data_IF_584783670767
#
_entry.id   IF_584783670767
#
_cell.length_a   1.000
_cell.length_b   1.000
_cell.length_c   1.000
_cell.angle_alpha   90.00
_cell.angle_beta   90.00
_cell.angle_gamma   90.00
#
_symmetry.space_group_name_H-M   'P 1'
#
loop_
_entity.id
_entity.type
_entity.pdbx_description
1 polymer ?
#
# COMPACT_ATOMS: atom_id res chain seq x y z
N UNK A 1 16.04 -24.26 -1.74
CA UNK A 1 15.43 -23.49 -1.28
C UNK A 1 15.45 -22.51 0.33
N UNK A 2 15.29 -21.63 -0.09
CA UNK A 2 16.01 -20.29 0.34
C UNK A 2 15.14 -20.28 1.98
N UNK A 3 15.74 -19.73 3.01
CA UNK A 3 15.00 -19.64 4.47
C UNK A 3 14.11 -18.18 4.33
N UNK A 4 13.21 -17.79 5.38
CA UNK A 4 12.40 -16.76 5.23
C UNK A 4 13.13 -15.53 5.53
N UNK A 5 14.27 -15.43 6.55
CA UNK A 5 15.16 -14.55 6.85
C UNK A 5 15.58 -14.17 4.91
N UNK A 6 16.19 -14.92 4.00
CA UNK A 6 16.22 -14.03 2.94
C UNK A 6 15.51 -13.48 1.59
N UNK A 7 15.85 -12.19 1.52
CA UNK A 7 14.97 -11.33 0.75
C UNK A 7 15.62 -11.75 -1.14
N UNK A 8 14.63 -11.86 -1.83
CA UNK A 8 14.64 -11.69 -3.12
C UNK A 8 13.96 -11.45 -3.73
N UNK A 9 13.62 -10.63 -5.29
CA UNK A 9 13.03 -10.46 -6.17
C UNK A 9 12.96 -11.00 -7.62
N UNK A 10 11.47 -10.70 -8.21
CA UNK A 10 11.49 -10.89 -9.59
C UNK A 10 10.94 -9.63 -9.73
N UNK A 11 10.96 -8.93 -11.12
CA UNK A 11 10.42 -7.82 -11.39
C UNK A 11 8.61 -8.64 -12.08
N UNK A 12 7.50 -8.04 -12.31
CA UNK A 12 6.15 -8.12 -12.88
C UNK A 12 6.14 -9.51 -13.62
N UNK A 13 7.83 -9.08 -15.10
CA UNK A 13 7.21 -9.96 -16.12
C UNK A 13 8.34 -11.28 -15.70
N UNK A 14 8.70 -11.47 -14.45
CA UNK A 14 9.32 -12.42 -13.52
C UNK A 14 10.88 -12.50 -14.48
N UNK A 15 11.43 -11.13 -14.78
CA UNK A 15 12.76 -11.04 -14.84
C UNK A 15 13.84 -11.36 -13.23
N UNK A 16 14.50 -12.04 -13.25
CA UNK A 16 15.28 -12.19 -11.79
C UNK A 16 15.56 -13.79 -11.82
N UNK A 17 15.36 -14.38 -10.52
CA UNK A 17 15.26 -13.77 -9.10
C UNK A 17 16.70 -12.63 -8.93
N UNK A 18 16.66 -11.65 -8.18
CA UNK A 18 17.66 -11.02 -7.72
C UNK A 18 18.74 -12.00 -6.82
N UNK A 19 20.07 -11.82 -6.45
CA UNK A 19 20.30 -12.43 -5.89
C UNK A 19 19.76 -12.22 -4.42
N UNK A 20 19.96 -13.40 -3.79
CA UNK A 20 19.32 -14.03 -2.35
C UNK A 20 20.10 -12.83 -1.38
N UNK A 21 19.91 -11.98 -0.19
CA UNK A 21 20.44 -11.37 0.95
C UNK A 21 20.15 -11.68 1.81
N UNK A 22 20.74 -12.02 2.80
CA UNK A 22 20.00 -12.50 4.03
C UNK A 22 19.88 -11.23 5.08
N UNK A 23 18.45 -10.91 5.73
CA UNK A 23 18.07 -10.07 6.36
C UNK A 23 18.31 -10.32 8.13
N UNK A 24 18.97 -9.47 8.40
CA UNK A 24 19.84 -9.62 10.07
C UNK A 24 19.99 -9.08 11.05
N UNK A 25 19.23 -7.94 10.92
CA UNK A 25 18.54 -7.33 11.86
C UNK A 25 17.48 -5.60 11.61
N UNK A 26 16.80 -4.88 12.73
CA UNK A 26 16.46 -3.91 11.93
C UNK A 26 17.68 -2.44 12.40
N UNK A 27 17.45 -1.51 10.93
CA UNK A 27 18.12 -0.39 11.14
C UNK A 27 17.66 0.00 12.58
N UNK A 28 17.79 0.02 13.59
CA UNK A 28 17.48 0.88 14.72
C UNK A 28 18.29 2.01 14.92
N UNK A 29 17.32 3.24 14.35
CA UNK A 29 17.61 4.36 14.58
C UNK A 29 16.80 5.03 15.94
N UNK A 30 17.63 6.55 16.30
CA UNK A 30 16.89 7.18 17.10
C UNK A 30 15.46 7.67 17.17
N UNK A 31 14.74 7.23 17.93
CA UNK A 31 13.60 7.79 17.07
C UNK A 31 13.36 9.30 17.70
N UNK A 32 12.99 9.60 16.40
CA UNK A 32 12.56 11.75 16.32
C UNK A 32 10.95 11.81 16.76
N UNK A 33 11.30 13.20 17.14
CA UNK A 33 10.20 13.36 18.06
C UNK A 33 9.31 13.79 16.85
N UNK A 34 7.86 13.83 17.22
CA UNK A 34 6.75 14.41 15.86
C UNK A 34 7.01 15.50 15.47
N UNK A 35 7.41 15.39 13.91
CA UNK A 35 7.65 16.90 12.97
C UNK A 35 9.12 16.70 13.06
N UNK A 36 9.91 16.37 13.63
CA UNK A 36 11.44 16.33 13.76
C UNK A 36 12.02 15.34 12.45
N UNK A 37 12.63 16.06 11.64
CA UNK A 37 13.71 15.44 10.34
C UNK A 37 14.90 15.86 10.87
N UNK A 38 15.79 14.58 10.58
CA UNK A 38 17.27 14.21 10.84
C UNK A 38 17.53 13.89 9.24
N UNK A 39 18.64 14.40 9.02
CA UNK A 39 19.62 13.77 7.94
C UNK A 39 21.23 12.98 8.08
N UNK A 40 20.82 12.51 9.12
CA UNK A 40 22.13 11.37 9.70
C UNK A 40 21.93 9.77 8.63
N UNK A 41 21.31 10.06 8.15
CA UNK A 41 21.17 8.85 6.63
C UNK A 41 21.76 9.19 5.89
N UNK A 42 21.91 11.01 5.53
CA UNK A 42 21.98 11.28 4.00
C UNK A 42 22.94 10.58 3.40
N UNK A 43 22.98 10.10 2.12
CA UNK A 43 24.23 9.32 1.55
C UNK A 43 24.16 7.80 1.86
N UNK A 44 23.89 7.43 2.82
CA UNK A 44 23.49 5.93 3.04
C UNK A 44 23.14 5.27 2.01
N UNK A 45 23.02 4.07 1.52
CA UNK A 45 22.89 3.06 0.45
C UNK A 45 21.90 2.42 1.32
N UNK A 46 20.64 2.36 0.48
CA UNK A 46 19.73 1.60 0.10
C UNK A 46 19.22 0.87 -0.82
N UNK A 47 18.54 -0.91 -0.75
CA UNK A 47 18.33 -1.46 -1.72
C UNK A 47 16.20 -1.73 -1.63
N UNK A 48 15.78 -1.71 -2.28
CA UNK A 48 14.28 -2.61 -1.97
C UNK A 48 14.09 -3.64 -3.13
N UNK A 49 13.41 -4.45 -2.47
CA UNK A 49 12.85 -5.72 -3.14
C UNK A 49 11.28 -5.87 -3.43
N UNK A 50 10.64 -5.46 -4.59
CA UNK A 50 9.51 -5.13 -5.05
C UNK A 50 8.98 -6.02 -5.74
N UNK A 51 7.35 -6.27 -6.02
CA UNK A 51 7.19 -7.25 -6.83
C UNK A 51 6.90 -6.86 -8.41
N UNK A 52 7.55 -5.53 -8.66
CA UNK A 52 6.87 -5.18 -9.76
C UNK A 52 8.22 -4.83 -10.69
N UNK A 53 9.47 -4.05 -9.78
CA UNK A 53 10.88 -3.94 -10.70
C UNK A 53 11.47 -4.75 -10.09
N UNK A 54 11.32 -5.56 -9.30
CA UNK A 54 12.19 -6.23 -8.93
C UNK A 54 13.44 -5.77 -7.81
N UNK A 55 14.29 -5.71 -7.70
CA UNK A 55 15.50 -5.41 -6.89
C UNK A 55 16.18 -4.35 -7.38
N UNK A 56 15.67 -3.10 -6.59
CA UNK A 56 16.79 -1.89 -6.79
C UNK A 56 17.12 -0.68 -6.31
N UNK A 57 18.40 -0.38 -6.14
CA UNK A 57 18.92 0.62 -5.21
C UNK A 57 19.48 1.91 -5.45
N UNK A 58 19.38 2.73 -4.45
CA UNK A 58 19.30 4.05 -4.38
C UNK A 58 20.17 4.67 -2.87
N UNK A 59 20.07 6.26 -2.72
CA UNK A 59 20.38 6.66 -1.65
C UNK A 59 19.43 7.41 -0.86
N UNK A 60 19.93 7.00 0.73
CA UNK A 60 18.53 7.56 1.73
C UNK A 60 19.22 8.89 1.61
N UNK A 61 18.05 9.88 1.97
CA UNK A 61 18.33 11.35 1.96
C UNK A 61 18.52 11.58 3.39
N UNK A 62 17.04 11.50 4.02
CA UNK A 62 16.98 12.32 5.40
C UNK A 62 15.81 10.90 5.78
N UNK A 63 15.40 11.25 7.26
CA UNK A 63 14.10 10.12 7.84
C UNK A 63 13.45 11.48 8.76
N UNK A 64 12.12 10.85 8.87
CA UNK A 64 11.30 11.49 9.94
C UNK A 64 10.94 10.39 11.04
N UNK A 65 9.79 10.54 11.74
CA UNK A 65 10.18 9.59 13.33
C UNK A 65 9.35 8.36 12.62
N UNK A 66 8.73 8.38 11.24
CA UNK A 66 7.74 7.73 10.76
C UNK A 66 8.00 6.33 9.61
N UNK A 67 9.67 7.31 8.88
CA UNK A 67 9.82 6.85 7.77
C UNK A 67 11.04 7.01 7.50
N UNK A 68 12.02 6.64 6.25
CA UNK A 68 12.86 7.02 5.31
C UNK A 68 12.77 7.31 4.36
N UNK A 69 13.40 8.46 4.03
CA UNK A 69 13.34 9.40 2.43
C UNK A 69 14.42 8.87 1.59
N UNK A 70 13.97 8.34 0.20
CA UNK A 70 15.10 7.71 -0.64
C UNK A 70 15.23 8.37 -1.82
N UNK A 71 15.99 8.48 -2.55
CA UNK A 71 15.91 8.99 -4.15
C UNK A 71 16.74 7.77 -4.95
N UNK A 72 16.64 7.37 -6.21
CA UNK A 72 16.15 6.85 -7.12
C UNK A 72 16.42 5.14 -6.46
N UNK A 73 15.39 4.86 -5.95
CA UNK A 73 14.89 3.53 -5.87
C UNK A 73 13.75 2.95 -7.07
N UNK A 74 13.62 3.73 -8.06
CA UNK A 74 12.81 3.83 -9.33
C UNK A 74 11.73 2.43 -8.61
N UNK A 75 10.80 3.37 -7.62
CA UNK A 75 10.07 2.67 -7.07
C UNK A 75 8.67 2.81 -8.23
N UNK A 76 7.86 1.72 -8.44
CA UNK A 76 6.69 2.43 -9.09
C UNK A 76 5.32 1.01 -8.33
N UNK A 77 4.08 1.87 -8.97
CA UNK A 77 2.58 1.58 -8.32
C UNK A 77 3.00 -0.16 -8.08
N UNK A 78 2.45 -0.84 -7.32
CA UNK A 78 3.14 -2.42 -7.29
C UNK A 78 4.02 -3.18 -6.51
N UNK A 79 4.80 -1.94 -6.04
CA UNK A 79 6.03 -2.08 -5.51
C UNK A 79 6.00 -2.26 -3.56
N UNK A 80 4.97 -2.01 -3.28
CA UNK A 80 3.92 -1.32 -2.13
C UNK A 80 4.54 -2.45 -0.88
N UNK A 81 4.70 -2.33 0.15
CA UNK A 81 5.02 -3.75 1.13
C UNK A 81 6.28 -4.41 0.63
N UNK A 82 7.15 -3.74 -0.03
CA UNK A 82 8.27 -4.34 -0.32
C UNK A 82 9.56 -4.21 0.95
N UNK A 83 10.08 -5.18 0.73
CA UNK A 83 11.33 -4.86 2.37
C UNK A 83 12.66 -3.38 1.55
N UNK A 84 12.89 -2.94 2.57
CA UNK A 84 14.15 -2.08 2.40
C UNK A 84 15.15 -2.53 3.07
N UNK A 85 16.58 -2.34 3.11
CA UNK A 85 17.26 -3.26 3.52
C UNK A 85 18.71 -2.03 3.52
N UNK A 86 19.51 -1.84 3.99
CA UNK A 86 20.82 -2.13 3.68
C UNK A 86 21.65 -2.88 2.97
N UNK A 87 22.39 -2.53 2.04
CA UNK A 87 22.76 -3.59 1.39
C UNK A 87 24.28 -3.62 1.85
N UNK A 88 25.03 -3.11 3.13
CA UNK A 88 26.08 -3.16 3.02
C UNK A 88 25.96 -4.43 4.83
N UNK A 89 25.15 -4.59 5.18
CA UNK A 89 25.19 -5.29 6.41
C UNK A 89 23.45 -6.44 6.28
N UNK A 90 22.73 -6.26 5.24
CA UNK A 90 21.26 -6.72 5.61
C UNK A 90 20.40 -6.74 6.39
N UNK A 91 20.48 -5.16 6.95
CA UNK A 91 20.14 -4.46 7.87
C UNK A 91 17.97 -4.11 7.67
N UNK A 92 17.40 -4.41 8.24
CA UNK A 92 15.90 -4.04 7.65
C UNK A 92 15.98 -2.47 7.96
N UNK A 93 15.44 -1.56 6.92
CA UNK A 93 15.50 -0.60 6.97
C UNK A 93 13.93 -0.10 7.16
N UNK A 94 13.25 -0.91 6.99
CA UNK A 94 11.53 -0.53 6.29
C UNK A 94 10.59 -1.21 5.30
N UNK A 95 9.54 -1.05 4.92
CA UNK A 95 8.70 -1.13 3.96
C UNK A 95 7.90 -0.25 3.34
N UNK A 96 8.20 -0.79 1.86
CA UNK A 96 7.68 0.27 0.65
C UNK A 96 6.50 0.93 1.54
N UNK A 97 6.21 2.00 1.20
CA UNK A 97 4.99 2.41 1.81
C UNK A 97 4.63 4.18 0.51
N UNK A 98 5.64 4.72 0.07
CA UNK A 98 4.97 5.76 -0.90
C UNK A 98 6.62 6.06 -2.40
N UNK A 99 5.84 6.49 -3.15
CA UNK A 99 6.31 7.80 -4.20
C UNK A 99 6.04 8.31 -4.81
N UNK A 100 7.32 9.42 -5.15
CA UNK A 100 6.60 10.79 -5.78
C UNK A 100 7.82 10.80 -6.61
N UNK A 101 7.59 10.35 -7.97
CA UNK A 101 8.48 10.59 -9.04
C UNK A 101 10.09 9.61 -8.59
N UNK A 102 11.03 9.94 -8.71
CA UNK A 102 12.19 9.56 -8.21
C UNK A 102 12.51 9.54 -6.35
N UNK A 103 11.87 9.99 -5.72
CA UNK A 103 11.02 10.10 -4.61
C UNK A 103 10.51 8.78 -3.95
N UNK A 104 11.11 7.92 -2.90
CA UNK A 104 10.79 7.05 -2.17
C UNK A 104 10.67 7.21 -0.72
N UNK A 105 9.72 6.50 -0.30
CA UNK A 105 9.69 6.14 1.13
C UNK A 105 9.38 5.19 1.88
N UNK A 106 10.52 4.27 2.29
CA UNK A 106 10.21 3.54 3.38
C UNK A 106 9.35 3.62 4.91
N UNK A 107 8.51 2.91 5.47
CA UNK A 107 8.00 3.14 6.90
C UNK A 107 9.06 2.51 7.55
N UNK A 108 9.57 3.47 8.67
CA UNK A 108 10.57 3.23 9.43
C UNK A 108 9.99 1.20 10.52
N UNK A 109 11.04 -0.15 9.61
CA UNK A 109 10.69 -1.01 10.34
C UNK A 109 10.95 -1.37 11.67
N UNK A 110 11.97 -0.49 12.74
CA UNK A 110 11.91 -0.32 14.09
C UNK A 110 10.90 0.35 14.43
N UNK A 111 10.42 1.05 14.22
CA UNK A 111 9.18 2.32 14.89
C UNK A 111 7.96 1.41 14.63
N UNK A 112 7.62 0.81 13.39
CA UNK A 112 6.56 -0.32 13.37
C UNK A 112 6.90 -1.06 14.91
N UNK A 113 7.89 -1.93 15.06
CA UNK A 113 7.96 -2.90 16.26
C UNK A 113 7.92 -2.37 17.86
N UNK A 114 8.85 -1.03 17.54
CA UNK A 114 8.95 -0.45 19.10
C UNK A 114 7.36 -0.19 19.56
N UNK A 115 6.42 0.30 18.65
CA UNK A 115 4.90 0.66 18.51
C UNK A 115 4.17 -0.11 18.66
N UNK A 116 3.86 -1.18 18.06
CA UNK A 116 3.45 -1.95 18.22
C UNK A 116 3.60 -3.20 19.54
N UNK A 117 4.97 -3.20 19.55
CA UNK A 117 5.51 -4.30 20.90
C UNK A 117 6.06 -3.48 22.32
N UNK A 118 5.84 -2.23 22.47
CA UNK A 118 6.15 -1.52 23.58
C UNK A 118 7.83 -1.39 24.01
N UNK A 119 8.50 -1.89 22.64
CA UNK A 119 10.03 -1.34 22.93
C UNK A 119 10.41 -0.23 23.13
N UNK A 120 11.06 -0.22 23.92
CA UNK A 120 12.30 1.10 24.26
C UNK A 120 12.68 1.58 22.70
N UNK A 121 13.23 2.94 22.57
CA UNK A 121 13.90 3.83 21.40
C UNK A 121 15.33 2.69 21.89
N UNK A 122 15.49 2.06 20.65
CA UNK A 122 17.56 1.81 20.63
C UNK A 122 17.53 0.58 20.99
N UNK A 123 16.05 -0.24 21.54
CA UNK A 123 16.47 -1.68 21.96
C UNK A 123 15.36 -2.90 21.45
N UNK A 124 15.58 -2.46 19.64
CA UNK A 124 14.51 -3.52 19.23
C UNK A 124 14.94 -4.85 19.01
N UNK A 125 16.53 -4.43 18.59
CA UNK A 125 17.38 -5.89 18.12
C UNK A 125 17.32 -6.43 19.40
N UNK A 126 17.66 -5.91 20.59
CA UNK A 126 17.66 -6.92 22.05
C UNK A 126 16.15 -7.35 22.26
N UNK A 127 15.27 -7.46 21.67
CA UNK A 127 14.03 -7.56 22.04
C UNK A 127 13.68 -8.70 21.02
N UNK A 128 13.88 -8.48 19.17
CA UNK A 128 13.80 -8.99 18.36
C UNK A 128 14.95 -9.81 17.98
N UNK A 129 14.64 -11.18 17.50
CA UNK A 129 15.72 -11.54 17.20
C UNK A 129 14.91 -12.61 15.69
N UNK A 130 15.85 -12.20 14.73
CA UNK A 130 15.14 -13.32 13.37
C UNK A 130 15.70 -14.57 13.20
N UNK A 131 14.54 -15.11 13.71
CA UNK A 131 14.51 -16.93 13.73
C UNK A 131 15.09 -17.64 12.66
N UNK A 132 16.35 -18.24 12.77
CA UNK A 132 17.01 -19.26 11.73
C UNK A 132 15.29 -19.85 11.05
N UNK A 133 15.24 -19.36 10.07
CA UNK A 133 14.24 -20.26 9.51
C UNK A 133 15.15 -21.15 8.19
N UNK A 134 15.00 -22.67 8.36
CA UNK A 134 14.88 -23.64 7.44
C UNK A 134 13.54 -23.52 6.57
N UNK A 135 12.94 -22.99 7.37
CA UNK A 135 11.37 -23.40 6.25
C UNK A 135 11.12 -22.53 4.86
N UNK A 136 11.12 -23.90 3.76
CA UNK A 136 11.24 -23.65 2.25
C UNK A 136 10.39 -22.09 2.05
N UNK A 137 11.23 -20.93 1.41
CA UNK A 137 10.32 -20.38 0.81
C UNK A 137 9.33 -20.90 -0.14
N UNK A 138 8.31 -20.12 -0.58
CA UNK A 138 7.30 -20.38 -1.86
C UNK A 138 8.21 -19.86 -2.95
N UNK A 139 7.99 -20.68 -3.98
CA UNK A 139 8.08 -19.92 -5.57
C UNK A 139 6.94 -19.26 -5.63
N UNK A 140 6.85 -18.02 -5.62
CA UNK A 140 6.55 -16.81 -5.99
C UNK A 140 6.25 -16.43 -7.36
N UNK A 141 5.08 -16.80 -8.12
CA UNK A 141 4.83 -15.75 -9.49
C UNK A 141 5.23 -14.63 -10.16
N UNK A 142 5.49 -14.46 -10.73
CA UNK A 142 5.59 -13.23 -11.56
C UNK A 142 3.70 -12.24 -11.44
N UNK A 143 4.16 -11.10 -10.97
CA UNK A 143 2.75 -10.30 -10.76
C UNK A 143 2.02 -10.46 -12.18
N UNK A 144 2.44 -10.54 -13.03
CA UNK A 144 1.77 -10.50 -14.82
C UNK A 144 0.50 -11.87 -14.52
N UNK A 145 1.52 -13.19 -14.10
CA UNK A 145 1.06 -14.23 -13.98
C UNK A 145 -0.25 -14.71 -13.18
N UNK A 146 -0.06 -14.04 -11.82
CA UNK A 146 -1.20 -13.96 -10.67
C UNK A 146 -1.66 -13.45 -10.89
N UNK A 147 -1.62 -11.94 -11.33
CA UNK A 147 -3.06 -11.45 -12.15
C UNK A 147 -3.88 -11.93 -13.06
N UNK A 148 -3.35 -12.72 -14.18
CA UNK A 148 -3.52 -13.04 -15.39
C UNK A 148 -4.48 -14.31 -14.69
N UNK A 149 -3.78 -15.19 -14.27
CA UNK A 149 -5.08 -16.34 -13.45
C UNK A 149 -5.88 -15.94 -12.62
N UNK A 150 -5.70 -14.65 -11.75
CA UNK A 150 -7.11 -14.12 -11.23
C UNK A 150 -8.02 -13.79 -12.03
N UNK A 151 -7.57 -12.81 -12.88
CA UNK A 151 -8.52 -12.14 -13.99
C UNK A 151 -9.13 -13.52 -14.91
N UNK A 152 -8.67 -14.43 -14.92
CA UNK A 152 -9.44 -15.84 -15.57
C UNK A 152 -10.26 -16.73 -14.91
N UNK A 153 -9.75 -16.60 -13.67
CA UNK A 153 -10.92 -17.04 -12.77
C UNK A 153 -11.52 -16.40 -11.95
N UNK A 154 -11.79 -14.86 -12.13
CA UNK A 154 -13.01 -14.07 -11.71
C UNK A 154 -13.80 -14.13 -13.21
N UNK A 155 -13.47 -14.28 -14.50
CA UNK A 155 -14.12 -14.43 -15.38
C UNK A 155 -14.52 -15.51 -15.70
N UNK A 156 -14.10 -16.78 -15.20
CA UNK A 156 -14.91 -18.11 -15.02
C UNK A 156 -15.63 -17.87 -14.49
N UNK A 157 -15.82 -17.67 -12.80
CA UNK A 157 -16.83 -17.48 -11.86
C UNK A 157 -17.91 -16.65 -11.90
N UNK A 158 -17.58 -15.44 -12.95
CA UNK A 158 -18.76 -15.04 -13.51
C UNK A 158 -19.19 -14.59 -14.87
N UNK A 159 -19.11 -16.15 -15.34
CA UNK A 159 -19.15 -16.10 -16.90
C UNK A 159 -20.88 -15.76 -17.15
N UNK A 160 -20.92 -14.67 -17.96
CA UNK A 160 -22.03 -14.43 -18.08
C UNK A 160 -22.64 -13.01 -17.42
N UNK A 161 -21.83 -12.53 -16.71
CA UNK A 161 -21.83 -11.41 -15.61
C UNK A 161 -21.84 -10.61 -16.48
N UNK A 162 -22.44 -9.17 -16.67
CA UNK A 162 -22.44 -8.23 -17.34
C UNK A 162 -22.04 -7.28 -16.10
N UNK A 163 -20.97 -6.35 -15.89
CA UNK A 163 -20.96 -5.74 -14.66
C UNK A 163 -21.84 -4.25 -15.36
N UNK A 164 -22.47 -3.60 -14.01
CA UNK A 164 -23.29 -2.69 -14.69
C UNK A 164 -21.96 -1.67 -15.16
N UNK A 165 -22.91 -0.57 -16.51
CA UNK A 165 -22.32 0.63 -16.37
C UNK A 165 -21.94 1.49 -15.31
N UNK A 166 -20.53 2.05 -14.85
CA UNK A 166 -20.67 2.54 -13.86
C UNK A 166 -21.04 4.52 -14.30
N UNK A 167 -21.35 5.16 -15.31
CA UNK A 167 -21.90 6.14 -15.68
C UNK A 167 -23.53 5.73 -15.17
N UNK A 168 -23.88 5.35 -16.41
CA UNK A 168 -25.63 5.04 -15.85
C UNK A 168 -25.48 4.70 -14.42
N UNK A 169 -25.20 3.99 -14.19
CA UNK A 169 -24.95 4.04 -11.85
C UNK A 169 -24.94 5.13 -11.55
N UNK A 170 -24.40 5.93 -11.56
CA UNK A 170 -23.52 7.39 -11.28
C UNK A 170 -24.48 8.29 -11.82
N UNK A 171 -25.27 8.27 -12.96
CA UNK A 171 -26.58 9.23 -13.10
C UNK A 171 -27.84 8.81 -12.23
N UNK A 172 -28.17 7.66 -12.08
CA UNK A 172 -29.27 6.82 -11.35
C UNK A 172 -28.65 7.64 -9.92
N UNK A 173 -27.67 7.15 -9.20
CA UNK A 173 -27.51 7.70 -7.82
C UNK A 173 -27.85 9.18 -7.66
N UNK A 174 -27.17 9.96 -8.60
CA UNK A 174 -27.12 11.17 -8.20
C UNK A 174 -29.11 11.48 -8.64
N UNK A 175 -29.81 10.89 -9.50
CA UNK A 175 -31.21 11.48 -9.69
C UNK A 175 -32.14 10.93 -8.51
N UNK A 176 -31.53 9.39 -7.93
CA UNK A 176 -32.17 8.85 -7.02
C UNK A 176 -31.89 10.20 -5.41
N UNK A 177 -30.66 10.94 -5.56
CA UNK A 177 -30.75 11.78 -4.48
C UNK A 177 -31.62 13.14 -4.56
N UNK A 178 -31.30 13.74 -5.74
CA UNK A 178 -32.42 14.48 -5.77
C UNK A 178 -33.78 14.21 -5.74
N UNK A 179 -34.43 13.56 -6.30
CA UNK A 179 -35.49 12.87 -5.72
C UNK A 179 -35.90 12.30 -4.71
N UNK A 180 -35.33 11.77 -3.65
CA UNK A 180 -35.09 12.13 -1.98
C UNK A 180 -35.19 13.47 -1.40
N UNK A 181 -34.35 14.32 -2.02
CA UNK A 181 -33.73 15.64 -1.52
C UNK A 181 -35.63 16.29 -1.95
N UNK A 182 -35.51 16.71 -2.87
CA UNK A 182 -37.22 16.98 -3.35
C UNK A 182 -38.47 16.52 -2.16
N UNK A 183 -38.27 15.00 -1.96
CA UNK A 183 -39.47 14.51 -0.78
C UNK A 183 -38.96 14.78 0.25
N UNK A 184 -37.84 14.98 0.90
CA UNK A 184 -37.30 15.56 2.26
C UNK A 184 -37.72 16.91 2.77
N UNK A 185 -37.75 17.80 1.02
CA UNK A 185 -38.07 19.36 1.12
C UNK A 185 -39.66 19.20 1.03
N UNK A 186 -40.26 18.84 0.42
CA UNK A 186 -41.81 18.96 0.73
C UNK A 186 -41.68 18.22 1.72
N UNK A 187 -41.89 17.24 2.31
CA UNK A 187 -42.26 16.56 3.73
C UNK A 187 -42.04 18.10 5.23
N UNK A 188 -41.11 18.47 5.35
CA UNK A 188 -40.15 20.13 5.51
C UNK A 188 -41.07 20.58 5.52
N UNK A 189 -42.14 21.29 4.30
CA UNK A 189 -42.51 22.14 4.25
C UNK A 189 -44.27 22.15 4.67
N UNK A 190 -44.46 20.51 5.05
CA UNK A 190 -45.63 19.84 5.55
C UNK A 190 -45.38 19.77 6.79
N UNK A 191 -44.32 20.20 7.55
CA UNK A 191 -44.07 20.09 8.86
C UNK A 191 -43.66 18.86 9.56
N UNK A 192 -43.84 18.14 8.79
CA UNK A 192 -43.50 16.79 8.68
C UNK A 192 -41.87 15.74 9.27
N UNK A 193 -40.65 16.98 9.57
CA UNK A 193 -39.09 17.09 9.51
C UNK A 193 -38.74 16.07 10.50
N UNK A 194 -38.15 14.90 9.84
CA UNK A 194 -37.43 14.15 10.50
C UNK A 194 -35.62 14.24 10.51
N UNK A 195 -35.16 14.83 11.28
CA UNK A 195 -33.65 15.30 11.47
C UNK A 195 -32.43 14.16 10.95
N UNK A 196 -33.20 12.79 11.31
CA UNK A 196 -32.32 11.36 11.58
C UNK A 196 -32.92 10.79 9.78
N UNK A 197 -34.13 10.81 9.11
CA UNK A 197 -33.72 9.91 8.08
C UNK A 197 -33.21 11.27 7.31
N UNK A 198 -33.08 12.32 7.12
CA UNK A 198 -32.27 13.15 6.44
C UNK A 198 -30.81 13.01 6.32
N UNK A 199 -29.91 12.54 7.61
CA UNK A 199 -28.94 11.90 7.87
C UNK A 199 -28.92 11.20 7.49
N UNK A 200 -29.09 10.17 8.00
CA UNK A 200 -28.99 8.63 7.10
C UNK A 200 -29.38 8.50 5.86
N UNK A 201 -30.40 9.50 4.78
CA UNK A 201 -30.61 9.59 3.52
C UNK A 201 -29.24 9.93 2.77
N UNK A 202 -28.74 11.35 3.39
CA UNK A 202 -27.84 11.80 3.08
C UNK A 202 -26.34 11.23 3.37
N UNK A 203 -26.34 10.44 4.03
CA UNK A 203 -25.07 9.53 4.60
C UNK A 203 -25.20 8.33 3.28
N UNK A 204 -26.30 7.57 2.88
CA UNK A 204 -26.31 6.52 1.64
C UNK A 204 -25.98 7.31 0.23
N UNK A 205 -26.68 8.43 0.17
CA UNK A 205 -26.44 9.11 -1.32
C UNK A 205 -25.17 9.12 -1.83
N UNK A 206 -24.54 9.90 -0.70
CA UNK A 206 -22.43 10.17 -0.50
C UNK A 206 -22.01 9.02 -0.83
N UNK A 207 -22.29 7.74 0.03
CA UNK A 207 -21.84 6.88 -0.46
C UNK A 207 -21.88 5.50 -1.86
N UNK A 208 -23.37 5.63 -2.18
CA UNK A 208 -23.51 5.55 -3.58
C UNK A 208 -22.69 6.29 -4.62
N UNK A 209 -23.25 7.43 -4.59
CA UNK A 209 -22.63 8.60 -5.50
C UNK A 209 -20.77 8.57 -5.46
N UNK A 210 -19.71 8.65 -4.71
CA UNK A 210 -18.84 8.66 -4.36
C UNK A 210 -18.37 7.04 -4.93
N UNK A 211 -19.09 6.07 -4.81
CA UNK A 211 -18.65 5.09 -5.05
C UNK A 211 -18.68 4.61 -6.54
N UNK A 212 -20.40 5.13 -7.34
CA UNK A 212 -19.94 5.08 -8.24
C UNK A 212 -18.92 5.92 -9.57
N UNK A 213 -18.84 7.33 -8.66
CA UNK A 213 -18.16 7.96 -9.45
C UNK A 213 -16.59 7.61 -9.76
N UNK A 214 -16.41 7.09 -8.22
CA UNK A 214 -14.53 6.71 -8.76
C UNK A 214 -14.80 5.30 -9.53
N UNK A 215 -15.83 4.67 -9.76
CA UNK A 215 -15.62 3.83 -10.57
C UNK A 215 -15.84 4.75 -12.13
N UNK A 216 -16.73 5.02 -12.49
CA UNK A 216 -16.83 5.64 -14.01
C UNK A 216 -15.18 6.59 -14.20
N UNK A 217 -14.88 7.28 -13.44
CA UNK A 217 -13.22 7.50 -13.80
C UNK A 217 -12.30 6.19 -14.12
N UNK A 218 -12.62 5.57 -13.53
CA UNK A 218 -11.76 3.86 -13.42
C UNK A 218 -11.99 3.78 -14.81
N UNK A 219 -13.13 3.45 -15.26
CA UNK A 219 -13.66 3.27 -16.50
C UNK A 219 -13.56 4.27 -17.77
N UNK A 220 -12.96 5.17 -17.97
CA UNK A 220 -12.94 6.13 -18.55
C UNK A 220 -11.60 6.30 -18.75
N UNK A 221 -10.77 6.00 -18.02
CA UNK A 221 -8.94 5.58 -18.31
C UNK A 221 -9.14 4.26 -18.49
N UNK A 222 -9.60 3.36 -18.70
CA UNK A 222 -9.58 1.93 -19.52
C UNK A 222 -8.92 0.49 -18.61
N UNK A 223 -9.15 1.19 -16.76
CA UNK A 223 -8.46 0.97 -16.01
C UNK A 223 -9.58 -1.09 -15.88
N UNK A 224 -10.82 -0.52 -16.14
CA UNK A 224 -12.50 -1.35 -15.72
C UNK A 224 -12.86 -1.47 -17.50
#
# INVERSE_FOLDING_TARGET
MNPTHVSQSKTSTGEGPSAPVELTTLKDYRTLRPGEVSFDVAGQPICKDGSTTGRTCGTQLFRNRDGVFSWNLNYIQGDSGGVNYDPRDGSVIGVTSMVLGPLGKAQAADRIVEEAFGIPDGQVNEHFTLAPSNAPHADFLPATEEFGGLEGQINELNRGYVPPNPNEKLDQAIANAQADANRVAQDAARGQFNPAEVGNLAGQHVGEITRWAQLSVAHSFGAL
#
